data_IF_970236717499
#
_entry.id   IF_970236717499
#
_cell.length_a   1.000
_cell.length_b   1.000
_cell.length_c   1.000
_cell.angle_alpha   90.00
_cell.angle_beta   90.00
_cell.angle_gamma   90.00
#
_symmetry.space_group_name_H-M   'P 1'
#
loop_
_entity.id
_entity.type
_entity.pdbx_description
1 polymer ?
#
# COMPACT_ATOMS: atom_id res chain seq x y z
N UNK A 1 129.18 -90.11 -5.91
CA UNK A 1 129.28 -89.27 -5.20
C UNK A 1 129.24 -88.15 -6.21
N UNK A 2 128.33 -86.67 -5.73
CA UNK A 2 128.64 -85.45 -5.82
C UNK A 2 129.19 -84.95 -7.44
N UNK A 3 128.92 -84.27 -8.12
CA UNK A 3 128.14 -82.76 -8.08
C UNK A 3 127.59 -82.40 -8.60
N UNK A 4 126.67 -81.58 -8.58
CA UNK A 4 125.93 -80.23 -8.56
C UNK A 4 127.38 -79.26 -9.73
N UNK A 5 127.01 -78.79 -10.05
CA UNK A 5 127.40 -77.43 -10.99
C UNK A 5 128.92 -77.38 -11.78
N UNK A 6 127.75 -77.63 -12.84
CA UNK A 6 128.34 -76.53 -13.95
C UNK A 6 127.55 -76.97 -15.48
N UNK A 7 127.02 -76.00 -16.17
CA UNK A 7 127.34 -75.47 -17.24
C UNK A 7 126.45 -74.95 -18.28
N UNK A 8 126.14 -73.53 -18.53
CA UNK A 8 126.67 -72.61 -18.71
C UNK A 8 126.45 -72.25 -20.49
N UNK A 9 125.76 -71.23 -20.84
CA UNK A 9 126.33 -69.97 -21.81
C UNK A 9 124.64 -70.36 -22.64
N UNK A 10 123.87 -68.91 -22.78
CA UNK A 10 124.02 -67.83 -22.85
C UNK A 10 124.27 -67.86 -25.15
N UNK A 11 122.98 -66.59 -25.63
CA UNK A 11 123.54 -66.05 -26.46
C UNK A 11 121.72 -65.31 -26.30
N UNK A 12 121.69 -63.34 -27.04
CA UNK A 12 122.68 -62.31 -26.86
C UNK A 12 121.43 -61.32 -27.41
N UNK A 13 121.61 -60.30 -26.80
CA UNK A 13 121.05 -58.84 -27.51
C UNK A 13 120.03 -58.80 -27.97
N UNK A 14 119.11 -57.68 -28.40
CA UNK A 14 119.33 -56.02 -28.07
C UNK A 14 118.39 -55.35 -27.52
N UNK A 15 118.66 -53.91 -26.85
CA UNK A 15 117.73 -52.71 -26.72
C UNK A 15 116.40 -52.28 -27.25
N UNK A 16 116.12 -50.88 -26.81
CA UNK A 16 115.97 -50.05 -25.93
C UNK A 16 114.50 -49.41 -25.66
N UNK A 17 114.20 -48.94 -24.72
CA UNK A 17 113.51 -47.46 -23.54
C UNK A 17 112.16 -47.09 -25.03
N UNK A 18 110.94 -46.81 -23.70
CA UNK A 18 110.41 -45.78 -23.82
C UNK A 18 108.28 -45.45 -24.16
N UNK A 19 107.82 -45.68 -22.97
CA UNK A 19 106.75 -44.56 -23.56
C UNK A 19 105.46 -45.13 -22.56
N UNK A 20 104.32 -44.18 -22.27
CA UNK A 20 103.37 -45.08 -21.59
C UNK A 20 102.05 -44.35 -22.44
N UNK A 21 100.82 -44.56 -21.77
CA UNK A 21 99.89 -45.22 -22.40
C UNK A 21 98.70 -44.11 -22.15
N UNK A 22 97.24 -43.64 -23.18
CA UNK A 22 96.65 -42.34 -22.84
C UNK A 22 95.22 -42.41 -22.21
N UNK A 23 95.16 -43.04 -21.06
CA UNK A 23 94.20 -43.14 -20.24
C UNK A 23 93.98 -41.49 -19.21
N UNK A 24 95.04 -40.80 -19.34
CA UNK A 24 95.09 -39.60 -18.57
C UNK A 24 93.84 -39.35 -19.18
N UNK A 25 93.40 -38.48 -20.51
CA UNK A 25 92.78 -37.66 -21.28
C UNK A 25 91.22 -37.83 -20.87
N UNK A 26 90.65 -39.18 -20.11
CA UNK A 26 89.18 -38.93 -20.26
C UNK A 26 88.92 -39.08 -18.82
N UNK A 27 90.00 -39.41 -17.84
CA UNK A 27 89.88 -38.91 -16.04
C UNK A 27 90.04 -37.18 -16.14
N UNK A 28 91.14 -36.83 -16.72
CA UNK A 28 90.73 -35.24 -16.90
C UNK A 28 89.38 -34.74 -17.41
N UNK A 29 89.01 -35.17 -18.35
CA UNK A 29 88.16 -34.57 -19.06
C UNK A 29 86.44 -35.01 -18.06
N UNK A 30 86.60 -36.20 -17.04
CA UNK A 30 85.35 -36.50 -16.35
C UNK A 30 85.47 -35.74 -14.98
N UNK A 31 86.56 -35.41 -14.57
CA UNK A 31 87.13 -34.35 -13.37
C UNK A 31 86.75 -32.83 -13.36
N UNK A 32 86.72 -32.40 -15.13
CA UNK A 32 86.24 -31.27 -15.49
C UNK A 32 85.04 -30.75 -15.79
N UNK A 33 84.46 -32.09 -15.86
CA UNK A 33 82.62 -32.44 -16.05
C UNK A 33 82.46 -32.11 -14.75
N UNK A 34 82.94 -32.97 -13.70
CA UNK A 34 82.53 -32.96 -12.25
C UNK A 34 82.33 -31.62 -11.72
N UNK A 35 83.58 -30.94 -11.92
CA UNK A 35 83.75 -29.43 -11.52
C UNK A 35 82.70 -28.76 -12.15
N UNK A 36 82.21 -28.81 -13.34
CA UNK A 36 81.68 -27.93 -14.54
C UNK A 36 80.35 -27.91 -13.74
N UNK A 37 79.70 -28.55 -13.31
CA UNK A 37 78.67 -29.06 -12.47
C UNK A 37 78.23 -28.91 -11.54
N UNK A 38 79.28 -29.04 -10.58
CA UNK A 38 79.45 -28.80 -8.92
C UNK A 38 79.55 -27.41 -8.92
N UNK A 39 80.16 -26.32 -10.11
CA UNK A 39 80.29 -25.07 -10.12
C UNK A 39 78.82 -24.85 -10.69
N UNK A 40 78.20 -25.34 -11.35
CA UNK A 40 76.98 -24.85 -12.17
C UNK A 40 76.05 -24.95 -10.52
N UNK A 41 75.43 -25.98 -10.17
CA UNK A 41 75.15 -26.54 -8.91
C UNK A 41 75.02 -25.53 -7.73
N UNK A 42 76.57 -25.41 -7.59
CA UNK A 42 76.92 -23.86 -6.14
C UNK A 42 76.46 -22.63 -7.31
N UNK A 43 76.57 -22.08 -8.47
CA UNK A 43 76.30 -21.33 -9.04
C UNK A 43 74.88 -20.68 -8.89
N UNK A 44 73.88 -21.92 -9.16
CA UNK A 44 72.41 -21.86 -9.03
C UNK A 44 72.17 -21.65 -7.58
N UNK A 45 72.67 -22.66 -6.67
CA UNK A 45 72.34 -22.19 -5.15
C UNK A 45 72.35 -20.66 -4.60
N UNK A 46 73.61 -20.50 -5.21
CA UNK A 46 73.86 -18.74 -4.96
C UNK A 46 73.28 -18.25 -5.57
N UNK A 47 72.62 -18.22 -7.11
CA UNK A 47 71.50 -17.55 -7.75
C UNK A 47 70.25 -17.49 -6.93
N UNK A 48 69.47 -18.59 -6.47
CA UNK A 48 68.28 -19.10 -5.92
C UNK A 48 68.62 -18.74 -4.53
N UNK A 49 69.74 -18.08 -4.06
CA UNK A 49 69.65 -17.78 -2.44
C UNK A 49 68.54 -16.81 -2.01
N UNK A 50 67.72 -16.93 -1.03
CA UNK A 50 66.25 -16.87 -0.79
C UNK A 50 66.83 -15.41 0.06
N UNK A 51 66.48 -13.81 0.15
CA UNK A 51 67.10 -12.97 0.65
C UNK A 51 66.32 -12.82 2.09
N UNK A 52 66.57 -12.82 2.76
CA UNK A 52 65.42 -12.49 4.44
C UNK A 52 65.33 -11.27 4.24
N UNK A 53 63.51 -11.10 4.12
CA UNK A 53 63.06 -9.79 4.47
C UNK A 53 61.64 -9.90 5.34
N UNK A 54 61.74 -8.59 6.35
CA UNK A 54 60.77 -8.69 7.07
C UNK A 54 59.67 -7.81 6.18
N UNK A 55 58.56 -8.70 6.97
CA UNK A 55 57.27 -8.10 6.20
C UNK A 55 55.99 -7.81 6.72
N UNK A 56 55.49 -6.54 6.68
CA UNK A 56 54.27 -5.78 7.33
C UNK A 56 53.41 -5.85 6.17
N UNK A 57 51.97 -6.44 7.07
CA UNK A 57 50.63 -6.78 7.09
C UNK A 57 50.16 -5.33 6.84
N UNK A 58 49.74 -5.14 5.53
CA UNK A 58 49.00 -3.62 5.17
C UNK A 58 48.00 -4.31 5.52
N UNK A 59 47.32 -3.12 6.98
CA UNK A 59 45.68 -2.90 6.95
C UNK A 59 45.35 -1.61 6.19
N UNK A 60 43.82 -2.23 5.71
CA UNK A 60 43.21 -1.35 4.64
C UNK A 60 42.24 -0.87 6.29
N UNK A 61 42.36 0.56 6.11
CA UNK A 61 40.75 0.83 7.24
C UNK A 61 39.74 0.53 6.76
N UNK A 62 39.31 0.82 5.30
CA UNK A 62 38.33 0.00 4.87
C UNK A 62 37.32 -1.38 4.65
N UNK A 63 38.84 -2.05 5.56
CA UNK A 63 38.18 -3.20 5.90
C UNK A 63 37.60 -3.67 6.88
N UNK A 64 37.65 -2.92 8.03
CA UNK A 64 36.92 -2.35 9.16
C UNK A 64 35.14 -2.58 8.88
N UNK A 65 34.99 -1.55 8.37
CA UNK A 65 33.47 -1.00 7.35
C UNK A 65 32.66 -2.17 6.83
N UNK A 66 33.42 -3.70 6.39
CA UNK A 66 32.58 -4.26 6.48
C UNK A 66 31.36 -5.10 7.55
N UNK A 67 31.40 -4.85 8.88
CA UNK A 67 30.47 -4.93 9.37
C UNK A 67 29.31 -3.74 9.21
N UNK A 68 28.28 -3.51 8.49
CA UNK A 68 27.73 -2.58 8.17
C UNK A 68 26.33 -2.17 9.39
N UNK A 69 27.11 -1.82 9.94
CA UNK A 69 26.17 -0.69 11.48
C UNK A 69 25.50 0.01 11.00
N UNK A 70 24.79 -0.11 10.53
CA UNK A 70 23.62 1.26 10.21
C UNK A 70 23.76 1.86 11.38
N UNK A 71 24.29 3.28 11.10
CA UNK A 71 23.96 4.57 12.04
C UNK A 71 22.94 5.09 12.48
N UNK A 72 22.80 5.25 13.39
CA UNK A 72 21.21 5.44 13.93
C UNK A 72 21.37 7.21 13.73
N UNK A 73 20.61 7.81 13.40
CA UNK A 73 21.01 9.60 12.58
C UNK A 73 20.08 10.06 14.16
N UNK A 74 18.55 9.31 13.95
CA UNK A 74 17.98 10.30 15.09
C UNK A 74 16.85 9.26 15.67
N UNK A 75 16.85 9.40 16.94
CA UNK A 75 15.72 8.35 17.92
C UNK A 75 15.00 9.26 18.60
N UNK A 76 13.58 9.22 18.11
CA UNK A 76 12.42 9.87 18.60
C UNK A 76 11.40 8.64 18.94
N UNK A 77 10.42 10.07 20.41
CA UNK A 77 9.92 8.82 20.84
C UNK A 77 8.38 9.04 20.44
N UNK A 78 7.33 8.60 20.81
CA UNK A 78 6.02 9.36 20.48
C UNK A 78 5.05 7.25 20.66
N UNK A 79 3.59 7.86 20.25
CA UNK A 79 2.47 7.16 20.44
C UNK A 79 2.27 5.83 18.96
N UNK A 80 1.98 4.99 19.04
CA UNK A 80 1.40 4.03 18.62
C UNK A 80 -0.28 4.83 17.81
N UNK A 81 -0.68 4.79 16.90
CA UNK A 81 -1.80 4.91 16.56
C UNK A 81 -2.28 4.30 14.99
N UNK A 82 -3.76 4.34 15.24
CA UNK A 82 -4.34 3.38 13.62
C UNK A 82 -4.31 4.92 12.72
N UNK A 83 -3.89 4.01 11.71
CA UNK A 83 -3.66 4.67 10.23
C UNK A 83 -5.40 5.87 10.16
N UNK A 84 -6.51 4.68 10.21
CA UNK A 84 -8.20 4.98 10.06
C UNK A 84 -8.57 4.50 10.84
N UNK A 85 -8.37 5.74 12.41
CA UNK A 85 -9.91 5.55 13.16
C UNK A 85 -11.55 6.13 12.33
N UNK A 86 -12.05 5.20 13.20
CA UNK A 86 -13.47 5.69 12.35
C UNK A 86 -14.46 5.67 13.76
N UNK A 87 -15.13 7.07 14.06
CA UNK A 87 -16.13 6.86 15.01
C UNK A 87 -17.57 6.74 14.32
N UNK A 88 -18.01 5.80 14.80
CA UNK A 88 -19.55 5.04 14.20
C UNK A 88 -20.21 5.79 15.27
N UNK A 89 -21.46 6.99 14.46
CA UNK A 89 -22.35 7.78 14.84
C UNK A 89 -23.40 7.09 14.57
N UNK A 90 -24.84 7.09 15.16
CA UNK A 90 -25.93 7.37 15.08
C UNK A 90 -26.81 8.03 14.03
N UNK A 91 -27.11 8.20 13.03
CA UNK A 91 -28.00 9.08 12.11
C UNK A 91 -29.19 9.52 12.77
N UNK A 92 -29.79 8.35 13.61
CA UNK A 92 -30.86 8.83 14.49
C UNK A 92 -31.21 8.89 15.81
N UNK A 93 -32.01 9.84 16.06
CA UNK A 93 -32.15 9.57 17.44
C UNK A 93 -33.13 8.61 18.09
N UNK A 94 -32.89 7.48 19.54
CA UNK A 94 -33.52 6.98 19.85
C UNK A 94 -32.96 6.13 21.01
N UNK A 95 -33.35 5.42 21.47
CA UNK A 95 -33.02 4.42 23.01
C UNK A 95 -31.98 3.13 22.34
N UNK A 96 -30.92 3.28 22.96
CA UNK A 96 -30.24 1.80 22.95
C UNK A 96 -30.77 0.80 23.13
N UNK A 97 -31.76 -0.55 22.48
CA UNK A 97 -32.25 -1.29 22.81
C UNK A 97 -31.31 -2.47 22.90
N UNK A 98 -30.20 -2.78 22.32
CA UNK A 98 -29.58 -3.89 21.79
C UNK A 98 -27.88 -3.31 21.62
N UNK A 99 -27.21 -4.11 22.32
CA UNK A 99 -25.60 -3.96 21.56
C UNK A 99 -24.85 -5.23 21.15
N UNK A 100 -24.39 -5.53 20.92
CA UNK A 100 -23.87 -6.52 19.91
C UNK A 100 -21.94 -6.90 19.48
N UNK A 101 -21.68 -5.76 20.47
CA UNK A 101 -20.05 -5.74 20.15
C UNK A 101 -19.74 -5.30 21.67
N UNK A 102 -18.47 -5.78 22.09
CA UNK A 102 -17.64 -5.29 22.95
C UNK A 102 -16.05 -4.81 22.81
N UNK A 103 -14.99 -3.81 23.82
CA UNK A 103 -14.04 -3.75 23.79
C UNK A 103 -13.51 -4.68 23.02
N UNK A 104 -12.67 -4.49 22.09
CA UNK A 104 -11.48 -5.76 21.38
C UNK A 104 -12.17 -7.02 20.96
N UNK A 105 -13.46 -6.95 20.30
CA UNK A 105 -14.04 -7.91 19.55
C UNK A 105 -13.54 -7.17 17.66
N UNK A 106 -13.48 -8.59 17.12
CA UNK A 106 -12.77 -8.48 15.45
C UNK A 106 -14.58 -7.94 14.93
N UNK A 107 -14.71 -6.83 13.93
CA UNK A 107 -16.25 -7.44 13.03
C UNK A 107 -15.60 -7.57 12.22
N UNK A 108 -17.04 -7.37 11.00
CA UNK A 108 -16.29 -7.23 9.46
C UNK A 108 -17.43 -5.99 9.02
N UNK A 109 -17.33 -5.77 7.92
CA UNK A 109 -17.68 -4.72 7.28
C UNK A 109 -19.41 -5.57 7.11
N UNK A 110 -20.70 -4.20 7.61
CA UNK A 110 -21.76 -4.35 7.03
C UNK A 110 -22.14 -5.39 8.82
N UNK A 111 -21.55 -5.77 9.65
CA UNK A 111 -21.69 -6.39 10.56
C UNK A 111 -22.78 -5.25 11.54
N UNK A 112 -24.22 -5.68 12.71
CA UNK A 112 -24.28 -5.18 13.10
C UNK A 112 -23.70 -4.56 14.81
N UNK A 113 -23.62 -3.68 14.86
CA UNK A 113 -22.76 -2.98 16.06
C UNK A 113 -23.88 -2.60 17.42
N UNK A 114 -24.80 -2.09 16.97
CA UNK A 114 -26.17 -1.48 17.66
C UNK A 114 -27.21 -1.47 17.20
N UNK A 115 -28.39 -1.04 18.07
CA UNK A 115 -29.81 -1.40 17.64
C UNK A 115 -30.40 -0.54 18.50
N UNK A 116 -30.62 0.87 17.71
CA UNK A 116 -32.18 1.03 18.57
C UNK A 116 -32.86 1.07 18.72
N UNK A 117 -34.27 1.29 19.81
CA UNK A 117 -35.19 1.09 19.58
C UNK A 117 -36.20 1.40 18.15
N UNK A 118 -37.12 0.78 17.63
CA UNK A 118 -37.28 1.38 16.39
C UNK A 118 -39.26 0.65 16.34
N UNK A 119 -39.80 1.00 16.66
CA UNK A 119 -40.82 0.76 17.45
C UNK A 119 -41.83 2.17 16.93
N UNK A 120 -41.45 3.31 17.01
CA UNK A 120 -41.80 4.36 16.60
C UNK A 120 -41.78 4.75 14.81
N UNK A 121 -40.15 4.46 14.64
CA UNK A 121 -40.07 4.02 12.99
C UNK A 121 -40.53 3.01 12.35
N UNK A 122 -41.08 2.10 12.81
CA UNK A 122 -41.78 0.91 12.16
C UNK A 122 -43.25 1.42 11.96
N UNK A 123 -43.89 2.14 12.99
CA UNK A 123 -45.31 2.70 12.90
C UNK A 123 -45.14 4.06 11.90
N UNK A 124 -44.50 4.85 12.07
CA UNK A 124 -43.87 5.90 10.59
C UNK A 124 -43.96 5.17 9.41
N UNK A 125 -43.25 4.32 9.28
CA UNK A 125 -43.15 3.69 8.34
C UNK A 125 -44.58 2.76 7.81
N UNK A 126 -45.58 2.15 8.60
CA UNK A 126 -46.51 1.61 8.15
C UNK A 126 -48.03 2.80 8.25
N UNK A 127 -47.17 3.80 9.10
CA UNK A 127 -48.31 4.96 8.37
C UNK A 127 -48.62 5.40 6.73
N UNK A 128 -46.84 5.63 6.58
CA UNK A 128 -46.44 6.32 4.85
C UNK A 128 -47.52 5.31 4.08
N UNK A 129 -47.27 3.70 4.70
CA UNK A 129 -47.60 2.62 3.65
C UNK A 129 -49.28 3.13 3.60
N UNK A 130 -49.78 3.32 4.31
CA UNK A 130 -51.51 3.32 4.58
C UNK A 130 -51.52 4.37 3.75
N UNK A 131 -50.78 5.64 3.97
CA UNK A 131 -50.91 6.75 2.79
C UNK A 131 -50.66 6.07 1.56
N UNK A 132 -50.16 5.90 0.90
CA UNK A 132 -49.83 5.41 -0.33
C UNK A 132 -50.84 4.45 -1.10
N UNK A 133 -50.86 3.69 0.18
CA UNK A 133 -52.23 2.79 -0.61
C UNK A 133 -53.50 3.47 -0.89
N UNK A 134 -53.86 4.41 0.06
CA UNK A 134 -55.49 5.17 -0.03
C UNK A 134 -55.05 5.96 -1.42
N UNK A 135 -53.60 6.61 -1.74
CA UNK A 135 -53.46 7.20 -2.88
C UNK A 135 -53.91 6.14 -4.10
N UNK A 136 -52.99 4.97 -4.05
CA UNK A 136 -53.09 4.01 -5.50
C UNK A 136 -54.53 3.42 -5.47
N UNK A 137 -55.40 3.15 -4.02
CA UNK A 137 -56.77 3.08 -4.73
C UNK A 137 -57.83 4.08 -5.13
N UNK A 138 -57.54 5.26 -4.91
CA UNK A 138 -58.03 6.55 -5.54
C UNK A 138 -57.54 6.49 -6.49
N UNK A 139 -56.50 6.48 -7.02
CA UNK A 139 -55.93 6.33 -8.56
C UNK A 139 -56.51 5.36 -9.44
N UNK A 140 -57.19 4.23 -9.03
CA UNK A 140 -57.44 3.14 -9.60
C UNK A 140 -59.27 3.62 -9.49
N UNK A 141 -59.58 4.27 -8.27
CA UNK A 141 -61.15 4.46 -8.61
C UNK A 141 -61.07 5.46 -9.95
N UNK A 142 -60.62 6.17 -10.01
CA UNK A 142 -60.67 7.22 -11.37
C UNK A 142 -60.18 7.00 -12.55
N UNK A 143 -59.14 5.56 -12.43
CA UNK A 143 -58.96 4.73 -13.70
C UNK A 143 -60.16 3.65 -14.26
N UNK A 144 -60.97 3.32 -13.41
CA UNK A 144 -62.24 2.65 -13.22
C UNK A 144 -63.01 3.33 -13.99
N UNK A 145 -63.11 5.09 -13.77
CA UNK A 145 -64.16 5.92 -14.29
C UNK A 145 -65.33 5.94 -13.67
N UNK A 146 -66.58 6.32 -14.16
CA UNK A 146 -68.01 6.00 -13.99
C UNK A 146 -67.97 4.56 -14.15
N UNK A 147 -68.89 4.47 -12.91
CA UNK A 147 -69.50 3.28 -12.81
C UNK A 147 -70.52 2.53 -14.04
N UNK A 148 -70.96 1.18 -13.96
CA UNK A 148 -71.49 0.93 -15.50
C UNK A 148 -72.74 1.21 -15.74
N UNK A 149 -73.36 1.28 -13.56
CA UNK A 149 -75.03 1.52 -13.24
C UNK A 149 -75.25 3.18 -13.59
N UNK A 150 -74.24 4.08 -13.47
CA UNK A 150 -74.16 5.14 -13.88
C UNK A 150 -74.34 5.32 -15.22
N UNK A 151 -73.24 4.62 -15.91
CA UNK A 151 -73.37 4.99 -17.51
C UNK A 151 -74.65 4.48 -18.27
N UNK A 152 -75.51 3.02 -17.57
CA UNK A 152 -76.96 2.65 -17.76
C UNK A 152 -78.12 3.49 -17.33
N UNK A 153 -77.91 4.42 -16.18
CA UNK A 153 -78.81 5.32 -16.17
C UNK A 153 -78.61 6.31 -17.17
N UNK A 154 -77.87 7.10 -17.33
CA UNK A 154 -77.49 8.12 -18.48
C UNK A 154 -78.36 7.94 -19.55
N UNK A 155 -77.90 6.50 -19.63
CA UNK A 155 -78.56 5.86 -21.05
C UNK A 155 -80.05 5.63 -21.08
N UNK A 156 -80.29 5.17 -19.86
CA UNK A 156 -82.27 5.54 -20.17
C UNK A 156 -82.62 6.55 -19.73
N UNK A 157 -81.92 7.64 -19.11
CA UNK A 157 -82.88 8.80 -18.99
C UNK A 157 -82.81 9.68 -20.52
N UNK A 158 -81.75 9.25 -21.18
CA UNK A 158 -81.51 9.55 -22.69
C UNK A 158 -82.16 9.29 -23.56
N UNK A 159 -82.77 7.68 -23.31
CA UNK A 159 -83.34 7.10 -24.42
C UNK A 159 -85.09 7.43 -24.10
N UNK A 160 -85.52 7.95 -22.80
CA UNK A 160 -86.58 8.54 -22.72
C UNK A 160 -87.19 9.17 -23.22
N UNK A 161 -85.94 11.05 -22.90
CA UNK A 161 -85.97 12.17 -23.58
C UNK A 161 -85.91 11.98 -25.68
N UNK A 162 -85.33 10.55 -25.53
CA UNK A 162 -85.69 10.54 -27.04
C UNK A 162 -87.45 9.64 -27.36
N UNK A 163 -88.13 9.36 -26.58
CA UNK A 163 -89.39 8.72 -26.71
C UNK A 163 -90.09 10.12 -26.53
N UNK A 164 -90.05 11.26 -25.68
CA UNK A 164 -90.43 12.15 -25.84
C UNK A 164 -90.59 13.25 -26.71
N UNK A 165 -89.18 13.03 -27.05
CA UNK A 165 -88.69 13.98 -28.62
C UNK A 165 -89.77 13.19 -30.02
N UNK A 166 -89.78 11.76 -30.26
CA UNK A 166 -90.99 11.17 -31.34
C UNK A 166 -92.16 11.65 -30.73
N UNK A 167 -92.14 11.42 -29.97
CA UNK A 167 -94.27 11.65 -29.42
C UNK A 167 -94.32 13.42 -29.53
N UNK A 168 -92.97 14.15 -29.42
CA UNK A 168 -93.38 15.48 -29.42
C UNK A 168 -93.25 16.24 -31.62
N UNK A 169 -92.39 15.21 -32.10
CA UNK A 169 -92.67 15.12 -33.36
C UNK A 169 -93.45 15.18 -34.04
N UNK A 170 -94.45 14.11 -33.78
CA UNK A 170 -95.71 13.07 -34.15
C UNK A 170 -96.49 14.07 -33.89
N UNK A 171 -96.54 15.06 -32.48
CA UNK A 171 -97.46 15.93 -32.56
C UNK A 171 -97.24 17.36 -33.02
N UNK A 172 -96.42 17.29 -33.54
CA UNK A 172 -96.08 18.84 -34.43
C UNK A 172 -96.49 18.34 -35.80
N UNK A 173 -96.18 17.17 -36.54
CA UNK A 173 -96.31 17.04 -37.92
C UNK A 173 -97.86 17.24 -38.31
N UNK A 174 -98.68 15.99 -37.11
CA UNK A 174 -100.00 16.34 -37.45
C UNK A 174 -100.50 17.92 -36.79
N UNK A 175 -100.30 18.49 -36.20
CA UNK A 175 -100.89 20.11 -35.86
C UNK A 175 -100.09 20.97 -36.81
N UNK A 176 -99.32 20.82 -37.52
CA UNK A 176 -98.70 21.44 -38.94
C UNK A 176 -99.38 21.22 -39.99
N UNK A 177 -100.20 19.70 -40.18
CA UNK A 177 -101.06 19.26 -41.16
C UNK A 177 -102.52 19.84 -40.69
N UNK A 178 -103.05 19.89 -39.82
CA UNK A 178 -104.20 20.75 -39.45
C UNK A 178 -104.16 22.16 -39.75
N UNK A 179 -103.55 22.59 -39.32
CA UNK A 179 -103.02 24.28 -39.28
C UNK A 179 -102.70 24.62 -40.38
N UNK A 180 -102.60 23.78 -41.82
CA UNK A 180 -102.29 23.92 -43.15
C UNK A 180 -103.71 23.76 -43.48
N UNK A 181 -104.71 23.48 -43.07
CA UNK A 181 -105.96 22.72 -43.77
C UNK A 181 -107.06 24.17 -42.82
N UNK A 182 -106.51 25.04 -42.13
CA UNK A 182 -107.35 26.12 -41.47
C UNK A 182 -108.39 25.53 -40.17
N UNK A 183 -107.98 24.09 -39.54
CA UNK A 183 -108.66 23.50 -38.83
C UNK A 183 -107.96 24.40 -37.25
N UNK A 184 -107.19 24.25 -36.90
CA UNK A 184 -106.42 24.80 -35.84
C UNK A 184 -105.90 26.31 -35.37
N UNK A 185 -105.72 26.75 -34.56
CA UNK A 185 -105.54 28.18 -34.21
C UNK A 185 -103.48 27.84 -34.58
N UNK A 186 -103.37 29.21 -35.23
CA UNK A 186 -101.77 29.61 -35.09
C UNK A 186 -100.54 29.13 -33.99
N UNK A 187 -101.33 29.79 -32.77
CA UNK A 187 -101.22 29.44 -31.46
C UNK A 187 -100.85 28.04 -31.17
N UNK A 188 -101.86 26.97 -31.56
CA UNK A 188 -101.30 25.62 -31.38
C UNK A 188 -100.11 24.85 -31.95
N UNK A 189 -99.83 25.65 -33.39
CA UNK A 189 -98.31 25.26 -34.23
C UNK A 189 -97.36 25.67 -33.47
N UNK A 190 -97.20 26.94 -32.78
CA UNK A 190 -96.44 27.80 -31.87
C UNK A 190 -95.77 27.18 -31.21
N UNK A 191 -97.21 26.32 -30.29
CA UNK A 191 -96.94 25.72 -29.34
C UNK A 191 -96.67 24.11 -28.92
N UNK A 192 -96.86 23.65 -30.63
CA UNK A 192 -96.48 22.27 -30.45
C UNK A 192 -94.75 22.28 -30.98
N UNK A 193 -94.40 23.36 -31.89
CA UNK A 193 -93.14 23.86 -32.31
C UNK A 193 -92.11 23.86 -30.99
N UNK A 194 -92.50 24.83 -30.13
CA UNK A 194 -91.82 25.53 -28.91
C UNK A 194 -91.53 23.94 -28.34
N UNK A 195 -92.77 22.77 -27.90
CA UNK A 195 -92.31 21.74 -27.44
C UNK A 195 -91.49 21.07 -28.23
N UNK A 196 -91.61 20.76 -28.90
CA UNK A 196 -90.34 19.97 -30.22
C UNK A 196 -89.12 20.23 -29.69
N UNK A 197 -89.10 21.72 -30.21
CA UNK A 197 -87.27 21.94 -29.78
C UNK A 197 -86.98 22.19 -28.13
N UNK A 198 -87.73 22.48 -27.26
CA UNK A 198 -87.33 22.13 -25.87
C UNK A 198 -87.05 20.37 -25.85
N UNK A 199 -88.10 19.49 -26.77
CA UNK A 199 -87.56 18.18 -26.26
C UNK A 199 -86.05 17.99 -27.19
N UNK A 200 -85.84 18.58 -28.37
CA UNK A 200 -84.54 18.60 -28.98
C UNK A 200 -83.57 18.97 -27.78
N UNK A 201 -83.36 20.28 -27.53
CA UNK A 201 -83.08 20.26 -26.29
C UNK A 201 -82.34 19.71 -25.43
N UNK A 202 -83.26 18.91 -24.79
CA UNK A 202 -83.21 18.42 -23.60
C UNK A 202 -83.06 16.71 -24.19
N UNK A 203 -83.15 16.02 -24.97
CA UNK A 203 -82.15 15.07 -25.81
C UNK A 203 -80.70 15.62 -25.79
N UNK A 204 -80.11 16.02 -26.63
CA UNK A 204 -79.08 17.23 -26.96
C UNK A 204 -78.07 17.29 -25.64
N UNK A 205 -79.03 17.57 -24.31
CA UNK A 205 -78.38 18.03 -23.37
C UNK A 205 -77.98 16.86 -22.22
N UNK A 206 -79.02 15.79 -22.27
CA UNK A 206 -78.63 14.00 -22.09
C UNK A 206 -77.83 13.79 -22.45
N UNK A 207 -77.41 13.73 -23.90
CA UNK A 207 -76.71 12.62 -24.53
C UNK A 207 -74.91 13.51 -24.13
N UNK A 208 -75.20 14.62 -23.97
CA UNK A 208 -73.98 15.33 -23.52
C UNK A 208 -73.48 14.80 -22.04
N UNK A 209 -74.65 14.69 -21.28
CA UNK A 209 -74.10 13.94 -19.81
C UNK A 209 -73.60 12.50 -19.92
N UNK A 210 -74.25 11.77 -20.63
CA UNK A 210 -73.73 10.52 -21.08
C UNK A 210 -72.62 10.37 -21.72
N UNK A 211 -72.49 11.22 -22.96
CA UNK A 211 -70.91 11.52 -23.00
C UNK A 211 -69.91 11.48 -22.39
N UNK A 212 -70.36 12.31 -21.22
CA UNK A 212 -69.00 13.08 -20.25
C UNK A 212 -69.05 11.91 -19.14
N UNK A 213 -69.92 11.01 -18.83
CA UNK A 213 -70.23 9.78 -18.16
C UNK A 213 -69.33 8.80 -18.72
N UNK A 214 -69.37 8.49 -20.05
CA UNK A 214 -68.43 7.87 -20.29
C UNK A 214 -66.84 8.26 -20.87
N UNK A 215 -66.83 9.30 -21.29
CA UNK A 215 -65.65 10.04 -21.35
C UNK A 215 -64.50 9.83 -19.81
N UNK A 216 -65.02 9.91 -18.55
CA UNK A 216 -64.79 9.45 -17.63
C UNK A 216 -63.86 10.57 -16.47
N UNK A 217 -63.26 11.02 -15.69
CA UNK A 217 -62.40 11.58 -15.49
C UNK A 217 -61.11 12.24 -16.15
N UNK A 218 -60.96 13.79 -15.46
CA UNK A 218 -59.99 14.17 -16.45
C UNK A 218 -58.75 14.12 -16.29
N UNK A 219 -57.85 13.95 -17.48
CA UNK A 219 -56.48 13.32 -17.36
C UNK A 219 -55.57 14.62 -16.08
N UNK A 220 -55.83 15.53 -16.09
CA UNK A 220 -55.13 16.60 -15.09
C UNK A 220 -55.46 16.15 -13.82
N UNK A 221 -56.99 15.26 -13.56
CA UNK A 221 -57.17 14.58 -12.33
C UNK A 221 -56.23 13.76 -11.62
N UNK A 222 -55.92 12.59 -12.84
CA UNK A 222 -55.35 11.69 -13.11
C UNK A 222 -53.70 11.60 -12.37
N UNK A 223 -53.15 12.83 -13.35
CA UNK A 223 -52.07 13.37 -13.14
C UNK A 223 -51.48 13.89 -11.98
N UNK A 224 -52.60 14.67 -11.48
CA UNK A 224 -52.27 14.67 -9.70
C UNK A 224 -52.38 14.46 -8.97
N UNK A 225 -53.14 13.14 -8.88
CA UNK A 225 -53.32 12.49 -8.17
C UNK A 225 -51.71 11.02 -8.19
N UNK A 226 -51.26 10.68 -9.36
CA UNK A 226 -50.29 10.18 -9.87
C UNK A 226 -49.15 11.20 -9.21
N UNK A 227 -49.27 12.64 -8.74
CA UNK A 227 -47.51 13.50 -8.39
C UNK A 227 -47.67 13.22 -7.00
N UNK A 228 -49.14 13.05 -6.37
CA UNK A 228 -49.50 12.62 -4.94
C UNK A 228 -48.84 11.20 -4.59
N UNK A 229 -48.84 10.34 -5.53
CA UNK A 229 -48.55 8.95 -5.49
C UNK A 229 -46.84 9.08 -5.26
N UNK A 230 -46.35 9.73 -5.91
CA UNK A 230 -44.67 9.94 -5.88
C UNK A 230 -44.15 10.79 -4.90
N UNK A 231 -44.89 11.73 -4.36
CA UNK A 231 -44.79 12.45 -3.03
C UNK A 231 -44.66 11.23 -2.15
N UNK A 232 -45.55 10.67 -2.11
CA UNK A 232 -45.73 9.47 -0.99
C UNK A 232 -44.60 8.77 -0.62
N UNK A 233 -44.51 7.97 -2.44
CA UNK A 233 -43.28 7.19 -2.33
C UNK A 233 -42.34 7.65 -2.14
N UNK A 234 -41.57 8.85 -1.98
CA UNK A 234 -40.40 9.54 -1.35
C UNK A 234 -40.71 9.37 0.18
N UNK A 235 -42.11 10.10 0.52
CA UNK A 235 -42.23 9.70 1.90
C UNK A 235 -42.01 8.71 2.79
N UNK A 236 -42.34 7.36 1.83
CA UNK A 236 -42.55 6.05 2.30
C UNK A 236 -40.74 5.65 2.37
N UNK A 237 -40.09 6.14 0.94
CA UNK A 237 -38.73 5.57 1.38
C UNK A 237 -37.69 6.41 2.46
N UNK A 238 -38.01 7.66 2.90
CA UNK A 238 -37.25 7.91 3.87
C UNK A 238 -37.52 7.64 5.05
N UNK A 239 -38.85 7.29 5.20
CA UNK A 239 -39.23 6.11 6.45
C UNK A 239 -38.52 5.05 6.59
N UNK A 240 -38.72 4.36 5.24
CA UNK A 240 -37.47 3.16 5.26
C UNK A 240 -35.65 3.22 5.95
N UNK A 241 -35.51 4.57 5.45
CA UNK A 241 -34.01 5.31 5.35
C UNK A 241 -34.30 5.05 7.06
N UNK A 242 -34.94 5.72 7.71
CA UNK A 242 -34.83 5.93 8.46
C UNK A 242 -35.22 5.07 9.72
N UNK A 243 -35.79 4.03 9.59
CA UNK A 243 -36.00 2.53 10.06
C UNK A 243 -34.56 2.39 10.11
N UNK A 244 -34.29 2.04 8.78
CA UNK A 244 -32.48 1.19 8.62
C UNK A 244 -31.48 1.67 9.15
N UNK A 245 -31.51 3.20 9.24
CA UNK A 245 -30.60 3.88 10.50
C UNK A 245 -30.57 3.54 11.88
N UNK A 246 -31.70 2.97 12.30
CA UNK A 246 -32.07 2.48 13.64
C UNK A 246 -30.81 1.50 13.85
N UNK A 247 -30.42 0.32 12.61
CA UNK A 247 -29.26 -0.44 12.71
C UNK A 247 -27.94 0.13 12.28
N UNK A 248 -27.53 0.48 13.88
CA UNK A 248 -25.86 0.76 13.17
C UNK A 248 -25.26 -0.59 12.85
N UNK A 249 -24.44 -0.02 11.42
CA UNK A 249 -23.29 -1.31 10.94
C UNK A 249 -22.07 -0.80 11.39
N UNK A 250 -21.14 -1.55 11.03
CA UNK A 250 -20.05 -1.23 11.00
C UNK A 250 -18.95 -1.09 9.28
N UNK A 251 -19.12 -0.03 9.03
CA UNK A 251 -18.76 0.96 8.07
C UNK A 251 -17.31 0.02 7.31
N UNK A 252 -16.42 -0.48 8.10
CA UNK A 252 -15.03 -1.38 7.53
C UNK A 252 -15.00 -2.56 8.36
N UNK A 253 -14.60 -3.82 8.00
CA UNK A 253 -13.86 -4.80 8.87
C UNK A 253 -12.01 -4.01 9.92
N UNK A 254 -12.68 -4.42 11.04
CA UNK A 254 -11.42 -3.86 12.19
C UNK A 254 -12.31 -4.15 13.46
N UNK A 255 -11.31 -3.71 14.42
CA UNK A 255 -11.60 -4.12 15.67
C UNK A 255 -12.38 -2.77 16.39
N UNK A 256 -12.91 -3.06 17.26
CA UNK A 256 -13.82 -2.34 18.36
C UNK A 256 -12.63 -1.61 19.20
N UNK A 257 -12.39 -0.19 19.46
CA UNK A 257 -11.72 0.14 20.22
C UNK A 257 -11.83 0.67 21.71
N UNK A 258 -13.29 1.45 20.93
CA UNK A 258 -14.13 1.73 22.94
C UNK A 258 -15.28 1.86 22.22
N UNK A 259 -16.38 1.89 23.17
CA UNK A 259 -17.91 1.46 23.59
C UNK A 259 -18.56 2.31 24.24
N UNK A 260 -18.83 3.63 23.64
CA UNK A 260 -19.25 4.78 24.26
C UNK A 260 -20.76 5.26 24.75
N UNK A 261 -21.65 3.58 24.72
CA UNK A 261 -22.97 3.89 24.84
C UNK A 261 -23.40 2.95 25.35
N UNK A 262 -24.47 2.70 26.74
CA UNK A 262 -24.97 1.86 27.21
C UNK A 262 -26.32 0.94 27.07
N UNK A 263 -26.96 -0.36 26.89
CA UNK A 263 -28.10 -0.39 26.38
C UNK A 263 -29.34 0.38 27.54
N UNK A 264 -30.47 0.89 26.85
CA UNK A 264 -31.05 1.73 27.98
C UNK A 264 -30.87 3.41 27.68
N UNK A 265 -29.89 3.57 27.18
CA UNK A 265 -28.94 4.89 27.13
C UNK A 265 -30.26 5.70 25.72
N UNK A 266 -29.82 6.73 26.01
CA UNK A 266 -30.65 7.86 24.75
C UNK A 266 -29.57 8.71 24.00
N UNK A 267 -29.63 7.67 23.04
CA UNK A 267 -28.79 8.37 21.69
C UNK A 267 -29.17 9.72 20.72
N UNK A 268 -28.58 10.91 20.71
CA UNK A 268 -28.97 11.95 19.69
C UNK A 268 -27.50 12.40 18.78
N UNK A 269 -28.45 12.61 17.33
CA UNK A 269 -27.46 13.65 16.36
C UNK A 269 -26.94 14.72 16.54
N UNK A 270 -27.46 15.06 17.79
CA UNK A 270 -27.32 16.61 17.17
C UNK A 270 -26.63 17.02 19.08
N UNK A 271 -26.38 18.63 18.98
CA UNK A 271 -25.45 18.62 20.36
C UNK A 271 -26.58 19.48 21.07
N UNK A 272 -26.45 18.27 22.01
CA UNK A 272 -27.21 18.86 23.85
C UNK A 272 -26.95 18.79 24.74
N UNK A 273 -25.97 20.20 25.56
CA UNK A 273 -25.94 20.63 26.63
C UNK A 273 -24.59 20.76 26.71
N UNK A 274 -24.37 21.09 27.65
CA UNK A 274 -22.81 21.42 28.58
C UNK A 274 -22.04 19.85 28.33
N UNK A 275 -22.10 19.02 28.13
CA UNK A 275 -21.81 17.46 28.17
C UNK A 275 -21.63 17.09 27.00
N UNK A 276 -21.62 18.02 25.90
CA UNK A 276 -22.00 17.47 24.29
C UNK A 276 -22.82 16.32 23.77
N UNK A 277 -22.94 16.37 22.65
CA UNK A 277 -23.10 15.13 21.65
C UNK A 277 -22.21 13.84 22.38
N UNK A 278 -22.66 12.97 22.61
CA UNK A 278 -21.66 11.70 22.64
C UNK A 278 -21.98 11.49 21.09
N UNK A 279 -21.08 12.07 19.65
CA UNK A 279 -21.32 12.32 18.69
C UNK A 279 -21.13 10.98 17.97
N UNK A 280 -20.35 9.68 18.71
CA UNK A 280 -20.30 8.24 18.64
C UNK A 280 -20.30 7.25 19.44
N UNK A 281 -21.49 6.52 19.18
CA UNK A 281 -21.25 5.28 20.05
C UNK A 281 -20.39 4.06 20.23
N UNK A 282 -19.67 3.61 18.71
CA UNK A 282 -18.30 2.98 19.08
C UNK A 282 -17.02 3.66 18.01
N UNK A 283 -16.01 3.11 18.62
CA UNK A 283 -14.22 3.77 18.05
C UNK A 283 -13.97 2.68 17.29
N UNK A 284 -13.81 2.24 16.08
CA UNK A 284 -12.92 1.01 15.53
C UNK A 284 -12.04 1.87 14.65
N UNK A 285 -10.91 0.92 14.42
CA UNK A 285 -10.10 0.85 13.90
C UNK A 285 -9.57 -0.39 13.25
N UNK A 286 -8.98 -0.53 12.00
CA UNK A 286 -7.81 -1.81 11.52
C UNK A 286 -6.83 -1.63 12.37
N UNK A 287 -6.26 -2.88 13.18
CA UNK A 287 -5.24 -3.04 13.92
C UNK A 287 -3.92 -3.57 13.02
N UNK A 288 -3.95 -3.95 11.84
CA UNK A 288 -3.23 -4.55 10.44
C UNK A 288 -2.54 -3.01 9.95
N UNK A 289 -3.33 -1.67 10.20
CA UNK A 289 -2.92 -0.33 9.55
C UNK A 289 -2.08 0.58 10.64
N UNK A 290 -1.53 0.39 11.53
CA UNK A 290 -0.70 0.83 12.52
C UNK A 290 0.54 1.93 12.03
N UNK A 291 0.45 3.12 12.54
CA UNK A 291 0.93 4.36 11.94
C UNK A 291 1.87 4.72 13.99
N UNK A 292 3.07 4.59 13.68
CA UNK A 292 3.75 6.05 14.49
C UNK A 292 3.61 7.27 14.92
N UNK A 293 2.88 8.03 15.67
CA UNK A 293 3.13 9.72 15.85
C UNK A 293 4.13 10.31 16.68
N UNK A 294 4.87 10.63 15.55
CA UNK A 294 6.55 11.32 16.34
C UNK A 294 6.19 12.79 16.39
N UNK A 295 6.06 13.75 17.36
CA UNK A 295 6.74 14.69 17.73
C UNK A 295 8.53 15.12 17.39
N UNK A 296 8.93 15.56 16.31
CA UNK A 296 10.17 15.70 16.01
C UNK A 296 10.69 17.25 15.81
N UNK A 297 11.67 17.83 16.74
CA UNK A 297 12.06 19.04 17.51
C UNK A 297 12.86 19.78 15.76
N UNK A 298 12.49 20.51 15.49
CA UNK A 298 13.04 21.70 14.04
C UNK A 298 14.48 21.53 13.90
N UNK A 299 15.36 21.41 14.90
CA UNK A 299 16.81 21.41 14.89
C UNK A 299 16.98 19.82 14.80
N UNK A 300 16.17 18.80 14.59
CA UNK A 300 16.49 17.90 14.19
C UNK A 300 15.67 17.24 12.99
N UNK A 301 14.82 17.84 12.46
CA UNK A 301 13.88 17.84 11.30
C UNK A 301 15.15 17.69 10.00
N UNK A 302 15.61 18.57 10.00
CA UNK A 302 16.48 18.53 8.66
C UNK A 302 17.59 17.15 8.68
N UNK A 303 17.50 16.23 9.48
CA UNK A 303 18.30 15.07 9.36
C UNK A 303 17.73 14.13 8.63
N UNK A 304 16.31 14.24 8.90
CA UNK A 304 15.36 13.24 8.10
C UNK A 304 15.07 13.60 6.29
N UNK A 305 15.37 12.45 6.00
CA UNK A 305 14.95 12.32 4.17
C UNK A 305 13.50 11.91 4.26
N UNK A 306 13.05 12.14 3.21
CA UNK A 306 11.66 12.15 3.16
C UNK A 306 11.76 10.34 2.57
N UNK A 307 10.56 9.38 3.11
CA UNK A 307 10.35 8.07 3.60
C UNK A 307 11.44 7.49 3.82
N UNK A 308 12.56 8.04 4.37
CA UNK A 308 13.04 7.63 5.92
C UNK A 308 13.18 6.01 6.65
N UNK A 309 13.46 5.17 6.25
CA UNK A 309 13.52 3.97 6.78
C UNK A 309 13.79 4.42 8.36
N UNK A 310 13.19 3.64 9.59
CA UNK A 310 13.22 3.72 10.77
C UNK A 310 12.86 1.80 11.66
N UNK A 311 13.39 1.77 12.73
CA UNK A 311 13.18 0.56 13.44
C UNK A 311 12.63 1.08 14.56
N UNK A 312 11.12 0.65 14.61
CA UNK A 312 10.13 0.92 15.48
C UNK A 312 10.42 -0.05 16.86
N UNK A 313 11.02 0.16 17.84
CA UNK A 313 10.78 -0.73 18.99
C UNK A 313 9.68 0.21 20.23
N UNK A 314 8.71 -0.76 20.83
CA UNK A 314 7.85 -0.25 22.45
C UNK A 314 8.70 -0.51 23.49
N UNK A 315 8.36 -0.04 24.57
CA UNK A 315 8.72 -0.10 25.79
C UNK A 315 8.38 -1.27 26.11
N UNK A 316 7.39 -1.59 25.99
CA UNK A 316 6.37 -3.32 26.65
C UNK A 316 7.22 -4.07 26.30
N UNK A 317 7.86 -3.82 24.87
CA UNK A 317 8.54 -5.42 24.32
C UNK A 317 10.12 -5.07 23.31
N UNK A 318 10.77 -4.49 24.16
CA UNK A 318 11.90 -4.30 23.78
C UNK A 318 12.56 -5.00 23.20
N UNK A 319 12.93 -6.18 22.55
CA UNK A 319 13.22 -7.08 22.32
C UNK A 319 12.38 -6.92 20.50
N UNK A 320 11.40 -6.56 20.48
CA UNK A 320 10.34 -6.79 19.37
C UNK A 320 10.76 -5.26 18.49
N UNK A 321 11.53 -5.77 17.18
CA UNK A 321 11.77 -4.37 16.30
C UNK A 321 11.09 -4.29 14.82
N UNK A 322 10.30 -3.33 14.83
CA UNK A 322 9.26 -3.64 13.65
C UNK A 322 9.64 -2.33 12.52
N UNK A 323 9.83 -2.79 10.87
CA UNK A 323 10.68 -2.08 10.26
C UNK A 323 9.76 -0.87 10.26
N UNK A 324 9.37 0.34 9.75
CA UNK A 324 8.61 1.24 10.10
C UNK A 324 9.69 2.11 8.83
N UNK A 325 8.33 3.27 8.13
CA UNK A 325 9.14 4.45 6.75
C UNK A 325 8.22 5.18 7.27
N UNK A 326 9.16 6.72 7.03
CA UNK A 326 8.09 8.12 6.91
C UNK A 326 6.93 7.69 6.05
N UNK A 327 5.58 8.15 6.21
CA UNK A 327 4.98 7.96 5.39
C UNK A 327 4.12 9.64 5.35
N UNK A 328 3.96 10.21 6.05
CA UNK A 328 3.92 11.36 5.83
C UNK A 328 4.33 12.35 6.87
N UNK A 329 4.56 13.95 6.82
CA UNK A 329 5.31 14.71 7.37
C UNK A 329 3.71 15.90 7.72
N UNK A 330 3.89 16.01 8.78
CA UNK A 330 2.71 17.40 8.69
C UNK A 330 3.07 19.01 8.11
N UNK A 331 2.94 19.30 6.93
CA UNK A 331 3.02 20.66 6.71
C UNK A 331 3.36 21.80 7.50
N UNK A 332 2.38 21.54 8.51
CA UNK A 332 2.73 22.47 9.82
C UNK A 332 2.91 22.48 10.67
N UNK A 333 4.10 22.96 11.46
CA UNK A 333 4.73 22.91 12.10
C UNK A 333 3.89 23.29 13.92
N UNK A 334 3.91 22.46 15.19
CA UNK A 334 3.17 22.90 16.53
C UNK A 334 4.01 23.63 16.69
N UNK A 335 3.86 25.28 16.88
CA UNK A 335 4.24 26.10 17.53
C UNK A 335 4.71 26.51 18.77
N UNK A 336 3.27 25.38 19.46
CA UNK A 336 3.15 25.57 21.19
C UNK A 336 4.39 24.38 21.66
N UNK A 337 4.62 23.54 20.50
CA UNK A 337 6.02 22.51 20.98
C UNK A 337 7.27 22.51 20.63
N UNK A 338 7.11 23.56 19.36
CA UNK A 338 8.28 23.67 18.56
C UNK A 338 9.01 22.48 17.98
N UNK A 339 7.65 21.27 16.95
CA UNK A 339 7.84 20.65 16.63
C UNK A 339 7.28 20.06 15.44
N UNK A 340 7.95 19.16 14.40
CA UNK A 340 7.34 18.92 13.43
C UNK A 340 6.91 17.53 13.90
N UNK A 341 5.18 17.30 13.00
CA UNK A 341 4.92 16.23 13.78
C UNK A 341 4.53 15.20 12.51
N UNK A 342 5.56 14.44 12.20
CA UNK A 342 5.67 13.10 11.43
C UNK A 342 5.20 11.13 11.50
N UNK A 343 4.47 11.01 10.47
CA UNK A 343 3.83 9.80 10.57
C UNK A 343 4.50 8.70 9.81
N UNK A 344 5.11 7.57 10.79
CA UNK A 344 5.85 6.48 10.18
C UNK A 344 5.00 5.44 10.57
N UNK A 345 4.51 4.75 8.81
CA UNK A 345 4.04 3.92 8.85
C UNK A 345 4.59 2.01 8.85
N UNK A 346 4.32 1.38 10.24
CA UNK A 346 4.84 0.06 10.50
C UNK A 346 4.32 -1.20 9.77
N UNK A 347 5.76 -1.52 8.44
CA UNK A 347 5.28 -2.64 7.43
C UNK A 347 4.60 -3.31 7.79
N UNK A 348 4.76 -4.32 8.96
CA UNK A 348 4.18 -5.91 9.46
C UNK A 348 3.89 -5.31 10.95
N UNK A 349 2.58 -4.80 11.22
CA UNK A 349 2.35 -5.00 12.59
C UNK A 349 2.16 -6.55 12.79
N UNK A 350 2.42 -6.56 14.62
CA UNK A 350 1.64 -7.65 15.24
C UNK A 350 0.53 -7.46 16.20
N UNK A 351 0.08 -9.04 16.60
CA UNK A 351 -1.28 -8.47 17.47
C UNK A 351 -0.62 -8.00 18.94
N UNK A 352 0.77 -7.97 19.19
CA UNK A 352 1.25 -7.15 20.64
C UNK A 352 1.25 -5.66 20.43
N UNK A 353 1.28 -5.31 19.39
CA UNK A 353 1.08 -3.39 19.04
C UNK A 353 -0.21 -3.33 19.10
N UNK A 354 -0.68 -2.12 20.00
CA UNK A 354 -1.81 -1.56 20.31
C UNK A 354 -1.99 -0.08 20.20
N UNK A 355 -2.74 0.54 19.70
CA UNK A 355 -2.90 2.09 19.94
C UNK A 355 -2.65 2.61 20.86
N UNK A 356 -2.54 3.76 21.36
CA UNK A 356 -1.98 4.16 22.67
C UNK A 356 -1.00 4.04 23.27
N UNK A 357 -0.31 3.19 22.43
CA UNK A 357 1.21 2.55 23.06
C UNK A 357 2.55 3.70 22.53
N UNK A 358 3.12 3.83 23.58
CA UNK A 358 4.37 4.53 23.35
C UNK A 358 5.99 3.43 22.64
N UNK A 359 6.27 4.31 21.77
CA UNK A 359 7.33 3.56 20.67
C UNK A 359 7.92 4.67 20.33
N UNK A 360 9.46 3.93 20.20
CA UNK A 360 10.61 4.76 20.33
C UNK A 360 10.78 4.49 18.60
N UNK A 361 11.29 4.84 17.87
CA UNK A 361 12.17 5.18 16.23
C UNK A 361 13.16 5.84 16.28
N UNK A 362 13.77 4.75 15.34
CA UNK A 362 15.55 4.86 15.35
C UNK A 362 15.44 5.16 13.93
N UNK A 363 15.65 6.29 13.31
CA UNK A 363 15.75 6.28 11.91
C UNK A 363 17.28 6.55 11.64
N UNK A 364 17.49 5.77 10.24
CA UNK A 364 19.22 4.77 9.98
C UNK A 364 19.43 6.01 8.62
N UNK A 365 20.88 6.30 8.62
CA UNK A 365 21.09 6.60 7.31
C UNK A 365 21.04 5.32 6.06
N UNK A 366 20.36 5.86 5.29
CA UNK A 366 19.96 4.83 3.74
C UNK A 366 21.60 4.96 2.79
N UNK A 367 22.44 5.87 3.13
CA UNK A 367 23.33 6.62 2.29
C UNK A 367 24.63 5.67 2.24
N UNK A 368 24.76 4.50 2.45
CA UNK A 368 25.81 3.67 2.14
C UNK A 368 25.68 2.43 1.04
N UNK A 369 23.84 2.14 0.96
CA UNK A 369 24.09 1.15 -0.93
C UNK A 369 23.97 1.83 -1.67
N UNK A 370 24.50 3.56 -2.00
CA UNK A 370 24.29 4.29 -3.43
C UNK A 370 25.66 4.75 -3.61
N UNK A 371 26.62 4.39 -3.05
CA UNK A 371 28.24 4.78 -3.56
C UNK A 371 29.10 3.61 -3.52
N UNK A 372 28.99 2.96 -3.94
CA UNK A 372 29.51 1.50 -4.63
C UNK A 372 30.22 2.03 -5.93
N UNK A 373 30.68 3.46 -5.80
CA UNK A 373 31.36 3.96 -7.01
C UNK A 373 33.09 4.07 -6.40
N UNK A 374 33.93 3.08 -6.30
CA UNK A 374 35.52 3.37 -6.16
C UNK A 374 35.82 4.26 -4.92
N UNK A 375 35.45 4.63 -3.73
CA UNK A 375 36.69 4.57 -3.16
C UNK A 375 37.99 3.82 -3.17
N UNK A 376 38.67 4.24 -3.57
CA UNK A 376 40.42 3.48 -3.93
C UNK A 376 40.48 3.18 -2.62
N UNK A 377 40.68 1.94 -2.26
CA UNK A 377 41.01 2.30 -0.56
C UNK A 377 42.66 2.84 -0.69
N UNK A 378 42.72 3.58 0.13
CA UNK A 378 44.21 4.85 0.66
C UNK A 378 44.30 4.00 2.14
N UNK A 379 45.51 3.58 1.55
CA UNK A 379 46.17 2.75 2.43
C UNK A 379 47.96 3.08 2.76
N UNK A 380 47.87 3.17 4.51
CA UNK A 380 48.48 3.07 5.42
C UNK A 380 50.04 2.29 5.36
N UNK A 381 50.97 3.12 4.91
CA UNK A 381 52.24 2.20 4.99
C UNK A 381 53.46 2.29 5.96
N UNK A 382 54.10 1.76 6.66
CA UNK A 382 55.57 2.51 7.26
C UNK A 382 55.94 3.42 6.05
N UNK A 383 57.10 4.35 6.47
CA UNK A 383 57.82 5.31 5.80
C UNK A 383 58.90 4.38 5.07
N UNK A 384 59.39 3.22 6.10
CA UNK A 384 60.84 2.15 5.27
C UNK A 384 60.29 1.61 4.61
N UNK A 385 59.17 1.18 4.19
CA UNK A 385 58.39 0.50 2.97
C UNK A 385 58.79 0.61 1.49
N UNK A 386 58.74 2.11 1.58
CA UNK A 386 58.98 3.09 0.18
C UNK A 386 60.09 3.94 -0.39
N UNK A 387 61.12 2.93 -1.38
CA UNK A 387 62.17 3.96 -1.98
C UNK A 387 61.75 3.93 -3.22
N UNK A 388 61.55 5.49 -3.58
CA UNK A 388 61.91 6.41 -4.58
C UNK A 388 60.37 5.87 -5.45
N UNK A 389 59.06 6.46 -4.35
CA UNK A 389 57.72 5.62 -4.83
C UNK A 389 57.76 4.28 -5.41
N UNK A 390 58.61 3.67 -5.01
CA UNK A 390 58.61 2.02 -5.44
C UNK A 390 58.35 1.02 -3.72
N UNK A 391 57.41 0.34 -4.12
CA UNK A 391 57.04 -0.79 -3.04
C UNK A 391 57.45 -2.27 -3.44
N UNK A 392 57.75 -2.89 -2.42
CA UNK A 392 57.89 -4.39 -2.71
C UNK A 392 57.01 -5.28 -1.82
N UNK A 393 55.90 -6.27 -2.52
CA UNK A 393 55.06 -6.84 -2.25
C UNK A 393 55.52 -8.03 -2.05
N UNK A 394 54.68 -8.91 -1.23
CA UNK A 394 55.35 -10.48 -1.42
C UNK A 394 54.46 -10.97 -1.94
N UNK A 395 54.39 -11.88 -2.66
CA UNK A 395 53.72 -12.41 -3.54
C UNK A 395 54.01 -13.99 -4.06
N UNK A 396 53.58 -15.13 -3.65
CA UNK A 396 54.12 -16.47 -3.95
C UNK A 396 55.78 -16.74 -3.11
N UNK A 397 56.23 -16.35 -2.28
CA UNK A 397 57.63 -16.22 -1.85
C UNK A 397 58.42 -15.51 -3.15
N UNK A 398 58.03 -14.46 -3.55
CA UNK A 398 58.85 -13.26 -4.40
C UNK A 398 58.25 -12.09 -4.19
N UNK A 399 59.55 -11.66 -3.92
CA UNK A 399 59.03 -9.22 -4.18
C UNK A 399 58.96 -9.49 -5.57
N UNK A 400 58.19 -8.49 -5.31
CA UNK A 400 56.89 -7.76 -6.94
C UNK A 400 57.32 -6.62 -6.34
N UNK A 401 57.75 -5.81 -7.47
CA UNK A 401 57.97 -4.28 -7.46
C UNK A 401 56.62 -3.72 -7.56
N UNK A 402 55.89 -2.85 -7.29
CA UNK A 402 55.21 -2.24 -7.56
C UNK A 402 55.61 -0.60 -7.26
N UNK A 403 54.74 0.17 -8.37
CA UNK A 403 55.31 1.22 -8.58
C UNK A 403 53.82 1.95 -7.74
N UNK A 404 54.37 2.90 -6.39
CA UNK A 404 52.70 3.34 -5.85
C UNK A 404 52.79 4.66 -5.60
N UNK A 405 51.70 5.38 -5.97
CA UNK A 405 51.42 6.75 -5.55
C UNK A 405 51.66 7.32 -4.14
N UNK A 406 52.15 7.66 -3.62
CA UNK A 406 52.09 8.33 -2.03
C UNK A 406 51.69 9.66 -2.10
N UNK A 407 50.85 10.02 -0.50
CA UNK A 407 49.90 11.09 -0.74
C UNK A 407 50.94 11.66 0.43
N UNK A 408 50.14 12.19 1.99
CA UNK A 408 50.74 13.22 2.83
C UNK A 408 50.64 11.87 3.89
N UNK A 409 52.04 12.39 4.03
CA UNK A 409 52.71 11.55 6.02
C UNK A 409 51.54 11.70 6.96
N UNK A 410 51.61 10.76 7.73
CA UNK A 410 50.64 11.20 9.10
C UNK A 410 51.57 10.16 10.10
N UNK A 411 51.36 10.79 11.37
CA UNK A 411 51.81 10.07 12.46
C UNK A 411 52.31 8.13 12.47
N UNK A 412 51.38 7.34 11.87
CA UNK A 412 51.22 6.23 11.88
C UNK A 412 52.04 5.90 10.45
N UNK A 413 53.07 6.63 9.26
CA UNK A 413 53.22 6.27 8.23
C UNK A 413 52.75 7.11 7.03
N UNK A 414 52.79 6.52 5.78
CA UNK A 414 52.71 7.45 4.72
C UNK A 414 51.57 7.05 4.05
N UNK A 415 50.62 7.34 3.53
CA UNK A 415 49.56 7.51 3.03
C UNK A 415 49.69 6.96 1.23
N UNK A 416 49.11 5.90 0.97
CA UNK A 416 49.26 5.56 -0.72
C UNK A 416 48.20 5.51 -1.08
N UNK A 417 47.38 6.23 -1.91
CA UNK A 417 46.64 6.90 -2.96
C UNK A 417 46.16 5.68 -3.89
N UNK A 418 47.38 4.87 -4.76
CA UNK A 418 47.13 3.87 -5.42
C UNK A 418 48.16 3.24 -5.36
N UNK A 419 48.22 2.41 -5.84
CA UNK A 419 49.33 1.09 -6.24
C UNK A 419 49.26 -0.11 -5.74
N UNK A 420 48.72 -0.24 -4.42
CA UNK A 420 47.96 -1.43 -3.12
C UNK A 420 46.92 -1.42 -2.87
N UNK A 421 46.60 -2.51 -2.85
CA UNK A 421 44.69 -3.01 -2.74
C UNK A 421 44.72 -3.40 -1.14
N UNK A 422 45.57 -3.60 -0.31
CA UNK A 422 45.05 -3.62 1.19
C UNK A 422 45.28 -5.38 1.72
N UNK A 423 45.69 -5.66 2.43
CA UNK A 423 45.88 -7.14 2.75
C UNK A 423 47.17 -7.80 2.61
N UNK A 424 48.02 -7.18 1.53
CA UNK A 424 49.23 -7.43 0.96
C UNK A 424 50.44 -7.67 1.74
N UNK A 425 51.55 -8.40 1.86
CA UNK A 425 52.39 -8.75 2.77
C UNK A 425 53.45 -7.43 2.41
N UNK A 426 53.68 -5.92 2.88
CA UNK A 426 54.44 -5.57 1.93
C UNK A 426 55.94 -5.50 2.74
N UNK A 427 57.10 -5.57 2.12
CA UNK A 427 58.39 -5.43 2.83
C UNK A 427 58.79 -4.16 3.17
N UNK A 428 59.52 -4.32 4.19
CA UNK A 428 59.84 -2.90 5.45
C UNK A 428 61.63 -2.98 5.23
N UNK A 429 62.36 -1.62 4.40
CA UNK A 429 63.76 -1.70 4.30
C UNK A 429 64.16 -2.81 3.17
N UNK A 430 63.32 -2.66 2.36
CA UNK A 430 63.92 -3.41 1.11
C UNK A 430 65.38 -3.15 0.71
N UNK A 431 66.66 -4.56 0.87
CA UNK A 431 67.96 -4.13 0.60
C UNK A 431 67.85 -3.40 -1.07
N UNK A 432 69.07 -2.98 -0.75
CA UNK A 432 69.47 -1.88 -2.56
C UNK A 432 69.34 -2.78 -3.87
N UNK A 433 70.07 -4.18 -3.03
CA UNK A 433 70.11 -5.09 -4.59
C UNK A 433 68.77 -5.81 -4.68
N UNK A 434 67.40 -5.55 -4.26
CA UNK A 434 66.44 -6.14 -4.42
C UNK A 434 65.99 -6.49 -5.89
N UNK A 435 65.83 -7.48 -6.47
CA UNK A 435 65.62 -7.71 -7.79
C UNK A 435 63.75 -7.65 -7.94
N UNK A 436 63.13 -7.76 -8.66
CA UNK A 436 61.91 -7.71 -8.77
C UNK A 436 62.16 -9.59 -9.63
N UNK A 437 60.81 -10.43 -8.76
CA UNK A 437 60.91 -11.83 -9.06
C UNK A 437 61.59 -12.62 -7.75
N UNK A 438 62.48 -11.49 -7.53
CA UNK A 438 63.57 -12.17 -6.72
C UNK A 438 62.84 -13.46 -5.41
N UNK A 439 63.29 -14.52 -5.36
CA UNK A 439 62.81 -15.41 -3.86
C UNK A 439 63.20 -14.54 -2.67
N UNK A 440 61.85 -14.35 -1.98
CA UNK A 440 62.60 -13.98 0.08
C UNK A 440 62.00 -14.91 0.77
N UNK A 441 62.83 -14.70 2.08
CA UNK A 441 62.33 -15.48 3.01
C UNK A 441 61.59 -14.54 3.78
N UNK A 442 60.48 -14.71 4.52
CA UNK A 442 59.91 -14.27 5.79
C UNK A 442 60.67 -14.40 6.55
N UNK A 443 61.87 -13.02 7.19
CA UNK A 443 62.04 -13.37 8.40
C UNK A 443 60.88 -13.21 9.34
N UNK A 444 60.50 -13.94 10.78
CA UNK A 444 59.53 -13.77 11.55
C UNK A 444 59.71 -12.15 12.65
#
# INVERSE_FOLDING_TARGET
MEAELKSLRIDRTEKLRGGPRPILRYIVAAIVFTLAVGCALLAYEKLNAAVPVKVVRVQSPNAAAANGEQQVILTVTGYIVAAHKIEVASKVVGRVGWIGVDKGDKVQAGQVLVRLENDEYRAQLESQKGQLANLEARLQELKNGSRPEEIAKAKADRDQAQADLENAKVSLERTKQLASEGVVPKQSLDDAQAKYDSAVAKVASLQRTLDLAVLGPRKEQIAQVEGQIEQARGALAYAQTQLENTVIRAPVTGTILDRNVEKGEFVTNGFVGDKGAKGYLVTMADLNDLEVELDINQSDFPKLGPQQKGIVTTDAYPDRKYQGMIRQVSPEADRAKATVQVKVKILNPDSYLRPDMNATVAFYNDAQSASSEQSKPIVVIPQDAVQNGVAFVVAGGRARRRTVTTGGASDKGILVESGLIGGEDLIVSPPADLKDGQRVQVAP
#
